data_IF_868166064195
#
_entry.id   IF_868166064195
#
_cell.length_a   1.000
_cell.length_b   1.000
_cell.length_c   1.000
_cell.angle_alpha   90.00
_cell.angle_beta   90.00
_cell.angle_gamma   90.00
#
_symmetry.space_group_name_H-M   'P 1'
#
loop_
_entity.id
_entity.type
_entity.pdbx_description
1 polymer ?
#
# COMPACT_ATOMS: atom_id res chain seq x y z
N UNK A 1 -29.38 1.66 2.29
CA UNK A 1 -28.23 0.73 2.44
C UNK A 1 -27.55 0.82 3.85
N UNK A 2 -27.73 0.11 4.64
CA UNK A 2 -26.98 0.13 6.10
C UNK A 2 -25.92 -0.72 5.90
N UNK A 3 -25.12 -0.48 6.65
CA UNK A 3 -23.61 -0.68 7.11
C UNK A 3 -23.59 -2.21 7.48
N UNK A 4 -24.73 -2.12 8.20
CA UNK A 4 -25.49 -4.06 9.29
C UNK A 4 -25.79 -4.75 8.08
N UNK A 5 -26.20 -4.60 6.69
CA UNK A 5 -26.53 -4.90 5.58
C UNK A 5 -25.48 -6.21 5.17
N UNK A 6 -24.09 -5.97 5.33
CA UNK A 6 -23.14 -6.28 5.09
C UNK A 6 -22.41 -7.55 6.18
N UNK A 7 -21.54 -8.39 5.97
CA UNK A 7 -21.35 -9.39 6.70
C UNK A 7 -19.60 -8.49 7.10
N UNK A 8 -19.33 -7.77 5.59
CA UNK A 8 -17.87 -6.98 5.98
C UNK A 8 -17.81 -6.37 7.24
N UNK A 9 -18.93 -5.71 8.05
CA UNK A 9 -18.68 -5.08 9.16
C UNK A 9 -18.57 -5.94 10.05
N UNK A 10 -18.79 -7.46 10.40
CA UNK A 10 -17.84 -7.76 11.13
C UNK A 10 -16.69 -7.79 11.22
N UNK A 11 -16.48 -8.25 9.92
CA UNK A 11 -14.97 -8.52 9.89
C UNK A 11 -14.07 -7.15 9.84
N UNK A 12 -14.82 -6.10 9.93
CA UNK A 12 -13.99 -4.76 10.03
C UNK A 12 -13.76 -4.40 11.34
N UNK A 13 -14.63 -4.49 12.28
CA UNK A 13 -14.77 -4.55 13.48
C UNK A 13 -14.10 -5.51 14.15
N UNK A 14 -13.91 -6.63 13.84
CA UNK A 14 -12.84 -7.54 14.44
C UNK A 14 -11.10 -7.17 14.29
N UNK A 15 -11.50 -6.81 12.78
CA UNK A 15 -9.76 -6.05 12.41
C UNK A 15 -9.52 -4.94 13.30
N UNK A 16 -10.47 -3.75 13.42
CA UNK A 16 -10.24 -2.73 14.45
C UNK A 16 -10.15 -3.10 15.68
N UNK A 17 -10.65 -4.05 16.31
CA UNK A 17 -10.47 -4.45 17.87
C UNK A 17 -9.50 -5.41 17.68
N UNK A 18 -8.16 -5.69 17.07
CA UNK A 18 -7.36 -6.45 17.14
C UNK A 18 -6.29 -5.47 18.18
N UNK A 19 -5.40 -6.74 18.65
CA UNK A 19 -4.04 -6.44 20.01
C UNK A 19 -3.04 -6.40 19.22
N UNK A 20 -2.89 -7.21 17.79
CA UNK A 20 -1.84 -7.84 17.65
C UNK A 20 -0.49 -6.79 16.75
N UNK A 21 -1.48 -5.39 16.62
CA UNK A 21 -0.79 -4.24 15.99
C UNK A 21 -1.18 -3.41 17.12
N UNK A 22 -0.09 -2.30 17.38
CA UNK A 22 -0.64 -0.96 17.82
C UNK A 22 -0.96 -0.01 17.14
N UNK A 23 -1.78 1.00 17.22
CA UNK A 23 -2.19 2.19 16.78
C UNK A 23 -1.78 2.63 15.49
N UNK A 24 -0.49 2.74 16.13
CA UNK A 24 0.53 3.52 15.37
C UNK A 24 0.70 2.52 13.88
N UNK A 25 1.00 1.01 14.21
CA UNK A 25 1.45 -0.07 13.14
C UNK A 25 0.16 0.10 12.20
N UNK A 26 -1.43 0.12 12.98
CA UNK A 26 -2.77 -0.28 12.48
C UNK A 26 -2.48 1.41 11.23
N UNK A 27 -2.44 2.52 12.39
CA UNK A 27 -2.36 3.61 10.84
C UNK A 27 -1.19 3.37 9.48
N UNK A 28 -0.16 3.19 10.43
CA UNK A 28 0.74 3.34 8.93
C UNK A 28 0.15 2.13 7.78
N UNK A 29 0.24 1.05 8.33
CA UNK A 29 -0.48 -0.06 7.51
C UNK A 29 -1.54 0.39 6.73
N UNK A 30 -2.71 0.93 7.07
CA UNK A 30 -3.84 0.89 6.66
C UNK A 30 -3.36 2.10 5.76
N UNK A 31 -2.85 3.37 5.82
CA UNK A 31 -2.05 4.56 5.04
C UNK A 31 -1.95 3.53 3.55
N UNK A 32 -1.16 2.88 4.17
CA UNK A 32 -0.28 2.34 2.81
C UNK A 32 -1.17 1.35 2.07
N UNK A 33 -2.20 0.62 2.83
CA UNK A 33 -3.23 0.43 1.73
C UNK A 33 -3.96 1.25 1.22
N UNK A 34 -4.27 2.78 2.15
CA UNK A 34 -5.66 3.82 1.58
C UNK A 34 -4.83 4.43 0.37
N UNK A 35 -3.73 4.87 -0.09
CA UNK A 35 -3.21 5.45 -0.67
C UNK A 35 -2.44 4.35 -1.95
N UNK A 36 -2.63 3.10 -1.65
CA UNK A 36 -1.99 2.55 -2.65
C UNK A 36 -3.69 2.09 -3.67
N UNK A 37 -4.49 2.20 -3.12
CA UNK A 37 -5.98 2.25 -3.23
C UNK A 37 -6.73 3.39 -4.16
N UNK A 38 -6.16 4.30 -3.24
CA UNK A 38 -6.38 6.06 -4.36
C UNK A 38 -7.49 6.41 -3.68
N UNK A 39 -7.76 6.04 -2.39
CA UNK A 39 -9.31 6.66 -1.67
C UNK A 39 -8.83 7.56 -1.12
N UNK A 40 -9.05 9.12 -1.69
CA UNK A 40 -9.11 10.48 -0.89
C UNK A 40 -9.38 10.25 0.08
N UNK A 41 -11.10 10.33 0.76
CA UNK A 41 -11.14 10.59 1.98
C UNK A 41 -10.73 9.22 2.65
N UNK A 42 -10.33 7.88 3.05
CA UNK A 42 -9.61 7.05 3.47
C UNK A 42 -8.46 7.48 3.78
N UNK A 43 -7.33 7.84 2.77
CA UNK A 43 -5.81 8.55 3.32
C UNK A 43 -6.35 9.64 3.58
N UNK A 44 -7.11 10.46 3.13
CA UNK A 44 -6.68 11.75 4.76
C UNK A 44 -6.99 11.38 6.02
N UNK A 45 -8.56 10.58 6.49
CA UNK A 45 -8.48 10.19 7.39
C UNK A 45 -7.74 8.96 7.94
N UNK A 46 -6.47 8.27 7.80
CA UNK A 46 -5.87 7.88 8.00
C UNK A 46 -4.26 8.48 8.39
N UNK A 47 -4.48 9.65 7.93
CA UNK A 47 -3.34 10.85 8.39
C UNK A 47 -3.73 11.56 9.37
N UNK A 48 -4.92 12.09 9.36
CA UNK A 48 -5.03 12.92 10.67
C UNK A 48 -5.67 11.64 11.93
N UNK A 49 -6.26 10.58 11.53
CA UNK A 49 -5.80 10.00 13.08
C UNK A 49 -4.25 9.51 13.36
N UNK A 50 -3.83 9.60 12.19
CA UNK A 50 -2.19 9.32 12.50
C UNK A 50 -2.05 10.38 13.41
N UNK A 51 -2.22 11.66 12.75
CA UNK A 51 -1.71 12.71 13.45
C UNK A 51 -1.76 12.99 14.97
N UNK A 52 -3.57 12.58 15.10
CA UNK A 52 -3.79 12.52 16.32
C UNK A 52 -2.91 11.95 17.81
N UNK A 53 -3.15 10.16 16.98
CA UNK A 53 -2.41 9.68 18.19
C UNK A 53 -0.74 9.38 18.29
N UNK A 54 -0.13 11.06 17.77
CA UNK A 54 1.48 11.38 17.91
C UNK A 54 2.21 11.18 16.78
N UNK A 55 1.84 10.21 15.80
CA UNK A 55 2.86 10.11 14.72
C UNK A 55 3.05 11.16 14.54
N UNK A 56 4.54 11.58 14.34
CA UNK A 56 5.54 12.76 13.69
C UNK A 56 5.15 12.51 12.36
N UNK A 57 4.60 13.80 11.66
CA UNK A 57 4.78 13.75 9.83
C UNK A 57 5.49 13.03 8.82
N UNK A 58 6.68 13.12 9.73
CA UNK A 58 7.71 12.91 8.97
C UNK A 58 8.34 11.04 8.53
N UNK A 59 7.26 10.82 9.97
CA UNK A 59 7.11 9.40 9.76
C UNK A 59 5.73 8.96 8.38
N UNK A 60 4.79 9.37 8.94
CA UNK A 60 3.98 9.80 7.78
C UNK A 60 4.46 9.95 6.17
N UNK A 61 5.01 10.78 6.06
CA UNK A 61 5.40 10.92 5.15
C UNK A 61 6.71 9.48 4.34
N UNK A 62 6.81 9.17 5.38
CA UNK A 62 8.37 8.27 5.05
C UNK A 62 7.36 7.09 4.64
N UNK A 63 6.41 6.73 5.29
CA UNK A 63 5.25 5.65 4.64
C UNK A 63 4.97 5.71 3.53
N UNK A 64 4.18 6.79 3.30
CA UNK A 64 3.88 7.60 1.84
C UNK A 64 5.27 7.43 0.83
N UNK A 65 6.26 7.43 0.88
CA UNK A 65 6.98 7.29 0.02
C UNK A 65 7.39 5.53 0.13
N UNK A 66 7.62 4.84 1.23
CA UNK A 66 7.45 3.70 0.81
C UNK A 66 6.50 3.06 -0.05
N UNK A 67 5.36 3.27 0.28
CA UNK A 67 4.43 2.63 -0.48
C UNK A 67 4.32 3.49 -2.31
N UNK A 68 4.84 4.18 -2.48
CA UNK A 68 4.99 4.88 -4.09
C UNK A 68 5.87 3.91 -4.63
N UNK A 69 6.96 3.89 -3.73
CA UNK A 69 8.40 3.02 -4.46
C UNK A 69 8.25 1.31 -4.29
N UNK A 70 7.17 1.02 -2.99
CA UNK A 70 6.42 -0.27 -3.37
C UNK A 70 5.96 -0.68 -4.52
N UNK A 71 4.68 0.49 -5.33
CA UNK A 71 3.88 0.23 -6.16
C UNK A 71 4.48 0.68 -7.46
N UNK A 72 5.70 1.31 -7.70
CA UNK A 72 6.18 1.78 -9.06
C UNK A 72 7.09 0.38 -9.19
N UNK A 73 7.80 -0.25 -8.03
CA UNK A 73 8.45 -1.40 -8.35
C UNK A 73 7.82 -2.92 -8.69
N UNK A 74 6.48 -2.46 -8.30
CA UNK A 74 5.46 -3.70 -8.72
C UNK A 74 5.16 -3.74 -10.23
N UNK A 75 4.78 -2.47 -10.49
CA UNK A 75 4.24 -1.71 -11.79
C UNK A 75 5.88 -2.15 -13.22
N UNK A 76 6.84 -2.15 -12.44
CA UNK A 76 7.91 -2.52 -13.38
C UNK A 76 8.37 -4.15 -13.66
N UNK A 77 8.06 -4.79 -12.29
CA UNK A 77 8.71 -5.81 -12.43
C UNK A 77 7.40 -6.91 -13.14
N UNK A 78 5.99 -6.42 -13.13
CA UNK A 78 4.67 -6.89 -13.84
C UNK A 78 4.94 -6.24 -15.22
N UNK A 79 5.58 -5.44 -15.72
CA UNK A 79 5.92 -5.05 -16.70
C UNK A 79 7.11 -6.24 -17.42
N UNK A 80 7.75 -6.43 -16.76
CA UNK A 80 9.28 -7.48 -16.54
C UNK A 80 8.64 -9.35 -16.63
N UNK A 81 7.85 -9.24 -16.42
CA UNK A 81 7.69 -10.80 -16.14
C UNK A 81 6.51 -10.68 -17.43
N UNK A 82 5.78 -9.32 -17.72
CA UNK A 82 5.16 -9.88 -19.02
C UNK A 82 5.36 -9.73 -20.26
N UNK A 83 6.94 -8.85 -20.19
CA UNK A 83 7.67 -9.13 -21.37
C UNK A 83 7.99 -10.64 -21.52
N UNK A 84 8.38 -10.66 -20.39
CA UNK A 84 8.94 -12.58 -20.66
C UNK A 84 8.42 -13.54 -21.04
N UNK A 85 6.75 -13.36 -20.75
CA UNK A 85 6.01 -14.18 -20.61
C UNK A 85 5.50 -14.05 -21.89
N UNK A 86 5.39 -13.57 -22.65
CA UNK A 86 4.85 -13.31 -24.06
C UNK A 86 6.41 -13.48 -25.12
N UNK A 87 7.64 -13.95 -24.57
CA UNK A 87 8.74 -14.45 -25.65
C UNK A 87 9.26 -12.86 -26.40
N UNK A 88 9.39 -11.94 -25.75
CA UNK A 88 9.41 -10.67 -25.74
C UNK A 88 10.81 -10.08 -25.55
N UNK A 89 11.78 -10.78 -24.94
CA UNK A 89 13.00 -10.42 -24.36
C UNK A 89 14.02 -9.50 -24.97
N UNK A 90 13.99 -9.82 -26.86
CA UNK A 90 14.74 -8.45 -26.75
C UNK A 90 14.11 -7.35 -26.75
N UNK A 91 12.78 -7.18 -26.47
CA UNK A 91 12.43 -5.83 -26.83
C UNK A 91 12.64 -5.04 -24.88
N UNK A 92 13.39 -5.65 -24.37
CA UNK A 92 13.51 -5.23 -23.00
C UNK A 92 15.03 -5.81 -22.36
N UNK A 93 15.86 -4.49 -23.40
CA UNK A 93 17.07 -4.68 -23.40
C UNK A 93 18.22 -3.38 -22.34
N UNK A 94 17.57 -2.30 -22.05
CA UNK A 94 18.10 -1.39 -20.73
C UNK A 94 18.22 -2.14 -19.51
N UNK A 95 18.68 -0.92 -18.75
CA UNK A 95 18.50 -1.24 -16.60
C UNK A 95 17.62 -1.19 -16.77
N UNK A 96 16.45 -0.88 -16.75
CA UNK A 96 15.09 -1.19 -16.43
C UNK A 96 14.50 -2.63 -16.35
N UNK A 97 15.29 -3.11 -16.88
CA UNK A 97 14.88 -4.67 -17.31
C UNK A 97 15.10 -5.30 -16.19
N UNK A 98 16.66 -4.74 -15.47
CA UNK A 98 17.17 -5.61 -14.00
C UNK A 98 16.25 -4.83 -13.24
N UNK A 99 15.56 -4.22 -13.05
CA UNK A 99 14.91 -3.54 -12.16
C UNK A 99 14.69 -5.04 -11.04
N UNK A 100 15.19 -4.69 -9.57
CA UNK A 100 14.37 -5.59 -8.47
C UNK A 100 14.94 -7.48 -8.65
N UNK A 101 15.96 -7.15 -9.72
CA UNK A 101 16.60 -9.08 -9.49
C UNK A 101 17.53 -8.79 -8.52
N UNK A 102 17.62 -9.46 -7.79
CA UNK A 102 18.88 -9.34 -6.81
C UNK A 102 20.00 -9.60 -7.93
N UNK A 103 21.00 -8.69 -7.50
CA UNK A 103 22.72 -8.80 -8.42
C UNK A 103 23.10 -9.86 -7.96
#
# INVERSE_FOLDING_TARGET
MEATDFKVKEALDATGATNALTEREKHLVGLAVTVTRGCIACTGGRIEGALDEGIEYETIRAALDLAAAVNAGVTMRTAIEGVKRNGLEEACSGAECEIGVAS
#
